data_IF_069115166615
#
_entry.id   IF_069115166615
#
_cell.length_a   1.000
_cell.length_b   1.000
_cell.length_c   1.000
_cell.angle_alpha   90.00
_cell.angle_beta   90.00
_cell.angle_gamma   90.00
#
_symmetry.space_group_name_H-M   'P 1'
#
loop_
_entity.id
_entity.type
_entity.pdbx_description
1 polymer ?
#
# COMPACT_ATOMS: atom_id res chain seq x y z
N UNK A 1 14.21 -40.03 -8.41
CA UNK A 1 14.29 -38.69 -9.59
C UNK A 1 13.62 -37.51 -9.01
N UNK A 2 13.92 -36.45 -8.48
CA UNK A 2 12.78 -35.78 -8.01
C UNK A 2 12.64 -34.58 -9.04
N UNK A 3 11.34 -35.06 -10.16
CA UNK A 3 11.20 -34.29 -11.29
C UNK A 3 11.62 -32.45 -10.76
N UNK A 4 12.13 -31.73 -12.42
CA UNK A 4 12.91 -30.43 -11.99
C UNK A 4 11.64 -29.65 -12.41
N UNK A 5 10.45 -29.84 -11.68
CA UNK A 5 9.86 -28.95 -11.71
C UNK A 5 9.30 -27.57 -11.73
N UNK A 6 8.75 -26.59 -12.15
CA UNK A 6 8.47 -25.01 -12.09
C UNK A 6 7.64 -25.02 -11.29
N UNK A 7 7.49 -23.76 -10.17
CA UNK A 7 6.59 -23.52 -9.21
C UNK A 7 5.60 -22.35 -9.85
N UNK A 8 4.75 -21.94 -10.41
CA UNK A 8 3.93 -21.41 -10.50
C UNK A 8 3.05 -19.94 -9.68
N UNK A 9 3.22 -19.33 -9.96
CA UNK A 9 2.41 -18.27 -8.66
C UNK A 9 2.05 -17.06 -9.93
N UNK A 10 0.25 -17.18 -9.96
CA UNK A 10 -0.16 -16.36 -10.29
C UNK A 10 -0.67 -15.62 -9.24
N UNK A 11 -1.01 -13.91 -9.11
CA UNK A 11 -0.69 -13.02 -8.32
C UNK A 11 -2.10 -11.81 -9.57
N UNK A 12 -3.03 -11.48 -8.24
CA UNK A 12 -3.98 -10.64 -9.08
C UNK A 12 -4.08 -9.39 -8.38
N UNK A 13 -3.50 -8.38 -8.85
CA UNK A 13 -3.47 -6.72 -8.39
C UNK A 13 -4.86 -6.19 -8.92
N UNK A 14 -5.43 -5.67 -7.42
CA UNK A 14 -6.80 -4.83 -7.33
C UNK A 14 -6.24 -3.80 -7.85
N UNK A 15 -6.35 -3.22 -8.70
CA UNK A 15 -5.68 -2.18 -9.37
C UNK A 15 -7.18 -1.14 -10.12
N UNK A 16 -7.55 -0.10 -9.05
CA UNK A 16 -8.62 0.55 -9.76
C UNK A 16 -8.42 2.01 -10.03
N UNK A 17 -7.74 2.50 -8.16
CA UNK A 17 -6.98 4.10 -8.56
C UNK A 17 -5.82 4.08 -7.45
N UNK A 18 -5.01 4.52 -8.12
CA UNK A 18 -3.77 4.65 -7.19
C UNK A 18 -2.95 3.62 -7.54
N UNK A 19 -1.54 3.45 -7.10
CA UNK A 19 -0.10 2.84 -6.76
C UNK A 19 0.22 1.60 -6.09
N UNK A 20 -0.42 1.66 -5.27
CA UNK A 20 -0.06 1.13 -3.72
C UNK A 20 -0.54 -0.20 -3.99
N UNK A 21 -1.30 -0.98 -4.97
CA UNK A 21 -2.09 -2.29 -5.40
C UNK A 21 -0.70 -2.77 -5.73
N UNK A 22 -0.30 -2.34 -7.05
CA UNK A 22 0.60 -2.94 -7.86
C UNK A 22 2.31 -2.77 -7.39
N UNK A 23 2.38 -1.77 -6.40
CA UNK A 23 3.76 -1.40 -5.89
C UNK A 23 3.83 -2.61 -4.70
N UNK A 24 2.54 -2.65 -4.16
CA UNK A 24 2.59 -3.89 -2.96
C UNK A 24 3.18 -5.69 -3.73
N UNK A 25 2.14 -5.41 -4.92
CA UNK A 25 2.13 -6.87 -5.87
C UNK A 25 3.69 -7.13 -6.21
N UNK A 26 3.91 -6.47 -6.65
CA UNK A 26 5.42 -6.48 -7.35
C UNK A 26 6.45 -6.46 -6.20
N UNK A 27 6.53 -6.08 -5.38
CA UNK A 27 7.03 -5.97 -4.02
C UNK A 27 7.16 -7.67 -2.98
N UNK A 28 5.77 -7.53 -3.18
CA UNK A 28 5.73 -9.29 -2.64
C UNK A 28 6.31 -10.16 -4.21
N UNK A 29 6.10 -10.34 -4.94
CA UNK A 29 6.28 -10.80 -6.46
C UNK A 29 7.82 -11.62 -6.42
N UNK A 30 8.84 -9.90 -6.00
CA UNK A 30 10.01 -9.38 -6.22
C UNK A 30 11.04 -10.49 -5.21
N UNK A 31 10.14 -10.71 -3.78
CA UNK A 31 10.85 -11.56 -2.49
C UNK A 31 10.32 -12.63 -2.66
N UNK A 32 9.32 -13.11 -3.11
CA UNK A 32 8.97 -14.69 -3.53
C UNK A 32 9.54 -15.31 -4.82
N UNK A 33 10.12 -14.22 -4.98
CA UNK A 33 11.27 -15.44 -6.48
C UNK A 33 12.35 -15.85 -5.63
N UNK A 34 12.22 -16.87 -6.50
CA UNK A 34 13.48 -18.29 -6.27
C UNK A 34 13.44 -18.99 -7.17
N UNK A 35 14.51 -20.18 -7.23
CA UNK A 35 15.28 -20.73 -8.30
C UNK A 35 13.65 -21.61 -8.79
N UNK A 36 13.56 -21.57 -9.87
CA UNK A 36 12.37 -22.20 -10.48
C UNK A 36 10.84 -22.12 -9.95
N UNK A 37 10.93 -20.59 -9.72
CA UNK A 37 9.51 -19.84 -9.64
C UNK A 37 9.59 -19.34 -10.48
N UNK A 38 8.33 -19.07 -11.46
CA UNK A 38 7.60 -18.05 -12.06
C UNK A 38 6.36 -17.29 -11.64
N UNK A 39 6.44 -16.30 -12.03
CA UNK A 39 5.55 -15.40 -11.15
C UNK A 39 4.60 -14.58 -12.21
N UNK A 40 3.23 -14.38 -12.37
CA UNK A 40 2.58 -13.81 -13.50
C UNK A 40 1.42 -12.64 -12.66
N UNK A 41 1.62 -11.61 -13.18
CA UNK A 41 0.90 -10.65 -12.09
C UNK A 41 0.03 -10.35 -13.25
N UNK A 42 -1.24 -10.19 -13.14
CA UNK A 42 -2.78 -10.19 -13.28
C UNK A 42 -2.89 -8.51 -12.79
N UNK A 43 -2.86 -7.48 -13.51
CA UNK A 43 -3.42 -5.83 -13.19
C UNK A 43 -4.04 -4.98 -14.40
N UNK A 44 -4.61 -4.21 -13.79
CA UNK A 44 -5.22 -3.20 -14.74
C UNK A 44 -5.08 -1.57 -14.25
N UNK A 45 -3.20 -1.66 -13.64
CA UNK A 45 -2.82 -0.55 -13.88
C UNK A 45 -2.12 0.01 -14.81
N UNK A 46 -2.39 1.12 -15.61
CA UNK A 46 -2.20 1.58 -16.61
C UNK A 46 -0.46 2.38 -16.69
N UNK A 47 0.25 1.57 -15.97
CA UNK A 47 1.40 1.92 -15.19
C UNK A 47 2.59 0.97 -15.42
N UNK A 48 2.15 -0.26 -15.20
CA UNK A 48 2.91 -1.94 -15.24
C UNK A 48 3.74 -1.73 -16.30
N UNK A 49 3.67 -1.52 -17.43
CA UNK A 49 4.84 -1.27 -18.17
C UNK A 49 6.04 -0.57 -18.12
N UNK A 50 5.59 0.34 -17.42
CA UNK A 50 6.87 1.86 -16.81
C UNK A 50 7.57 0.56 -15.45
N UNK A 51 7.34 -0.76 -14.83
CA UNK A 51 8.23 -0.93 -13.93
C UNK A 51 9.47 -1.84 -14.41
N UNK A 52 10.32 -2.15 -13.71
CA UNK A 52 11.21 -3.06 -14.59
C UNK A 52 10.95 -4.42 -13.55
N UNK A 53 11.10 -5.61 -14.15
CA UNK A 53 10.69 -6.75 -14.04
C UNK A 53 11.78 -7.49 -13.94
N UNK A 54 12.56 -8.45 -12.76
CA UNK A 54 13.46 -9.34 -12.75
C UNK A 54 12.71 -10.51 -13.78
N UNK A 55 13.50 -11.31 -14.09
CA UNK A 55 13.54 -12.24 -14.81
C UNK A 55 12.45 -13.55 -14.06
N UNK A 56 11.89 -14.15 -14.96
CA UNK A 56 10.91 -15.24 -14.51
C UNK A 56 9.49 -14.46 -13.15
N UNK A 57 9.54 -13.07 -13.63
CA UNK A 57 8.13 -12.31 -13.18
C UNK A 57 7.64 -11.48 -14.59
N UNK A 58 6.75 -11.82 -14.90
CA UNK A 58 6.04 -11.18 -15.74
C UNK A 58 4.64 -10.63 -15.86
N UNK A 59 3.97 -10.10 -16.71
CA UNK A 59 2.26 -9.44 -16.15
C UNK A 59 1.74 -9.48 -17.32
N UNK A 60 0.43 -9.74 -16.79
CA UNK A 60 -0.65 -9.53 -18.29
C UNK A 60 -1.34 -8.24 -17.35
N UNK A 61 -1.70 -7.22 -18.53
CA UNK A 61 -2.21 -6.11 -18.56
C UNK A 61 -4.12 -6.42 -18.75
N UNK A 62 -4.55 -6.15 -17.30
CA UNK A 62 -6.33 -6.54 -18.38
C UNK A 62 -6.83 -4.76 -18.28
N UNK A 63 -7.90 -4.86 -19.15
CA UNK A 63 -8.48 -3.25 -19.13
C UNK A 63 -8.98 -2.61 -17.59
N UNK A 64 -8.24 -1.40 -17.62
CA UNK A 64 -8.22 -0.67 -16.50
C UNK A 64 -9.32 -0.36 -16.20
N UNK A 65 -9.92 -0.31 -14.98
CA UNK A 65 -11.48 0.41 -14.46
C UNK A 65 -11.08 1.79 -13.36
N UNK A 66 -11.98 2.21 -13.74
CA UNK A 66 -11.67 3.39 -12.56
C UNK A 66 -13.43 3.50 -11.46
N UNK A 67 -12.84 3.98 -10.31
CA UNK A 67 -13.94 4.14 -9.01
C UNK A 67 -14.55 5.42 -9.44
N UNK A 68 -16.04 5.54 -9.92
CA UNK A 68 -16.33 6.80 -9.53
C UNK A 68 -17.65 6.86 -8.57
N UNK A 69 -18.15 5.73 -8.20
CA UNK A 69 -18.56 5.99 -6.41
C UNK A 69 -18.21 4.80 -5.71
N UNK A 70 -18.92 4.17 -4.45
CA UNK A 70 -18.72 2.93 -3.89
C UNK A 70 -18.98 1.93 -4.60
N UNK A 71 -20.00 2.11 -5.43
CA UNK A 71 -20.65 1.13 -6.62
C UNK A 71 -20.49 0.88 -7.69
N UNK A 72 -20.37 2.33 -8.32
CA UNK A 72 -20.00 2.46 -9.71
C UNK A 72 -19.06 2.50 -10.20
N UNK A 73 -18.50 1.61 -11.50
CA UNK A 73 -16.90 1.81 -11.78
C UNK A 73 -17.36 1.74 -13.62
N UNK A 74 -16.39 2.53 -13.99
CA UNK A 74 -16.41 2.79 -15.50
C UNK A 74 -15.07 2.89 -15.92
N UNK A 75 -15.10 1.99 -17.52
CA UNK A 75 -13.91 2.00 -18.21
C UNK A 75 -12.76 2.83 -18.10
N UNK A 76 -11.52 2.83 -17.62
CA UNK A 76 -10.34 3.74 -17.77
C UNK A 76 -9.64 4.89 -18.94
N UNK A 77 -10.12 3.87 -19.88
CA UNK A 77 -9.67 4.06 -21.48
C UNK A 77 -10.74 4.01 -22.84
N UNK A 78 -11.23 2.96 -23.11
CA UNK A 78 -11.91 2.26 -23.77
C UNK A 78 -13.53 2.40 -23.80
N UNK A 79 -13.96 3.28 -24.86
CA UNK A 79 -15.50 3.19 -24.14
C UNK A 79 -16.61 2.71 -24.94
N UNK A 80 -16.53 1.68 -24.11
CA UNK A 80 -17.95 0.89 -23.85
C UNK A 80 -18.33 0.59 -22.70
N UNK A 81 -19.54 0.04 -23.44
CA UNK A 81 -20.15 -0.11 -21.78
C UNK A 81 -19.43 -1.14 -20.45
N UNK A 82 -19.79 -0.45 -19.30
CA UNK A 82 -18.66 -1.01 -18.17
C UNK A 82 -18.55 -2.79 -17.79
N UNK A 83 -20.09 -3.24 -18.17
CA UNK A 83 -20.29 -4.82 -18.20
C UNK A 83 -19.64 -5.45 -19.38
N UNK A 84 -19.20 -5.01 -20.37
CA UNK A 84 -18.73 -5.63 -21.11
C UNK A 84 -17.24 -5.66 -20.90
N UNK A 85 -16.26 -4.38 -20.41
CA UNK A 85 -14.79 -4.49 -19.63
C UNK A 85 -15.01 -6.05 -18.50
N UNK A 86 -16.15 -5.69 -17.67
CA UNK A 86 -15.67 -6.73 -16.57
C UNK A 86 -16.01 -7.88 -17.40
N UNK A 87 -16.73 -8.61 -18.10
CA UNK A 87 -16.56 -9.67 -18.94
C UNK A 87 -15.29 -9.77 -19.64
N UNK A 88 -14.97 -8.85 -20.37
CA UNK A 88 -13.32 -9.31 -20.79
C UNK A 88 -12.53 -9.55 -19.72
N UNK A 89 -12.14 -9.05 -18.78
CA UNK A 89 -11.59 -8.91 -17.66
C UNK A 89 -11.95 -10.50 -16.39
N UNK A 90 -12.80 -10.54 -16.56
CA UNK A 90 -13.01 -12.32 -16.58
C UNK A 90 -12.57 -13.16 -17.15
N UNK A 91 -12.89 -12.23 -18.39
CA UNK A 91 -12.07 -13.97 -19.34
C UNK A 91 -10.85 -14.12 -19.28
N UNK A 92 -10.15 -13.18 -19.35
CA UNK A 92 -8.51 -12.70 -19.11
C UNK A 92 -8.09 -13.54 -18.16
N UNK A 93 -8.45 -13.05 -16.95
CA UNK A 93 -8.20 -13.31 -15.47
C UNK A 93 -8.37 -15.45 -15.75
N UNK A 94 -9.66 -15.48 -15.66
CA UNK A 94 -9.68 -17.11 -16.27
C UNK A 94 -8.98 -17.50 -16.98
N UNK A 95 -8.88 -17.35 -18.42
CA UNK A 95 -7.69 -18.35 -19.31
C UNK A 95 -6.87 -17.99 -18.89
N UNK A 96 -5.94 -16.87 -18.38
CA UNK A 96 -4.64 -16.77 -18.12
C UNK A 96 -4.53 -18.11 -16.94
N UNK A 97 -5.08 -17.97 -15.92
CA UNK A 97 -5.14 -19.26 -14.64
C UNK A 97 -4.90 -20.30 -15.34
N UNK A 98 -5.99 -21.20 -16.40
CA UNK A 98 -6.27 -21.92 -16.89
C UNK A 98 -4.88 -22.17 -17.94
N UNK A 99 -4.24 -21.63 -18.61
CA UNK A 99 -3.54 -21.56 -19.73
C UNK A 99 -1.52 -22.00 -18.53
N UNK A 100 -1.92 -20.91 -17.72
CA UNK A 100 -0.59 -20.83 -16.80
C UNK A 100 -0.46 -21.79 -15.69
N UNK A 101 -1.62 -22.65 -14.97
CA UNK A 101 -1.95 -23.44 -14.16
C UNK A 101 -1.30 -23.28 -13.04
N UNK A 102 -1.39 -22.49 -12.61
CA UNK A 102 -0.93 -21.73 -10.70
C UNK A 102 -0.49 -22.93 -9.79
N UNK A 103 0.20 -22.57 -9.09
CA UNK A 103 0.95 -23.66 -7.52
C UNK A 103 -0.04 -23.22 -6.88
N UNK A 104 0.19 -21.76 -7.06
CA UNK A 104 -0.35 -20.65 -6.03
C UNK A 104 -1.42 -19.22 -6.86
N UNK A 105 -2.30 -19.18 -6.29
CA UNK A 105 -3.08 -18.19 -6.95
C UNK A 105 -3.48 -17.00 -5.75
N UNK A 106 -2.34 -16.00 -5.80
CA UNK A 106 -2.94 -14.75 -4.48
C UNK A 106 -3.70 -13.54 -5.06
N UNK A 107 -4.96 -13.45 -4.54
CA UNK A 107 -5.88 -12.76 -4.72
C UNK A 107 -5.01 -10.97 -3.68
N UNK A 108 -5.23 -9.93 -4.30
CA UNK A 108 -5.15 -9.06 -3.44
C UNK A 108 -6.04 -7.76 -2.97
N UNK A 109 -6.28 -7.70 -1.50
CA UNK A 109 -7.35 -6.88 -1.24
C UNK A 109 -8.75 -7.63 -1.08
N UNK A 110 -8.91 -7.54 -2.07
CA UNK A 110 -10.46 -7.57 -2.95
C UNK A 110 -11.00 -8.77 -2.54
N UNK A 111 -11.23 -9.84 -1.75
CA UNK A 111 -11.78 -11.15 -2.20
C UNK A 111 -12.39 -11.84 -3.08
N UNK A 112 -13.17 -11.46 -3.95
CA UNK A 112 -14.05 -11.63 -5.25
C UNK A 112 -12.92 -10.88 -6.46
N UNK A 113 -12.06 -9.92 -5.84
CA UNK A 113 -12.33 -8.98 -6.79
C UNK A 113 -13.33 -8.11 -7.23
N UNK A 114 -13.03 -6.89 -8.19
CA UNK A 114 -13.13 -6.29 -8.80
C UNK A 114 -15.02 -6.59 -9.49
N UNK A 115 -16.23 -6.34 -8.99
CA UNK A 115 -17.49 -6.80 -9.14
C UNK A 115 -17.46 -8.70 -9.16
N UNK A 116 -16.67 -9.13 -8.60
CA UNK A 116 -16.65 -10.68 -8.41
C UNK A 116 -15.42 -11.35 -9.47
N UNK A 117 -15.16 -10.42 -10.48
CA UNK A 117 -14.22 -10.94 -11.65
C UNK A 117 -13.40 -12.00 -11.38
N UNK A 118 -12.89 -12.45 -9.97
CA UNK A 118 -12.04 -13.00 -9.69
C UNK A 118 -12.70 -14.77 -9.62
N UNK A 119 -13.45 -14.25 -8.99
CA UNK A 119 -14.55 -15.71 -8.26
C UNK A 119 -15.02 -16.56 -9.75
N UNK A 120 -15.27 -16.67 -11.03
CA UNK A 120 -15.26 -17.45 -11.59
C UNK A 120 -14.07 -18.33 -11.20
N UNK A 121 -12.87 -17.66 -11.68
CA UNK A 121 -11.49 -18.39 -11.45
C UNK A 121 -11.16 -19.27 -10.20
N UNK A 122 -11.63 -18.94 -9.16
CA UNK A 122 -11.45 -19.47 -7.81
C UNK A 122 -12.41 -20.62 -8.15
N UNK A 123 -13.64 -21.00 -8.61
CA UNK A 123 -14.46 -21.91 -9.01
C UNK A 123 -13.97 -22.82 -9.27
N UNK A 124 -13.39 -22.55 -11.04
CA UNK A 124 -12.58 -23.53 -11.72
C UNK A 124 -11.49 -24.08 -11.01
N UNK A 125 -10.47 -23.27 -10.05
CA UNK A 125 -9.27 -23.66 -9.68
C UNK A 125 -9.82 -24.88 -8.22
N UNK A 126 -11.23 -24.63 -7.39
CA UNK A 126 -11.48 -25.07 -6.44
C UNK A 126 -12.03 -27.03 -7.07
N UNK A 127 -12.57 -26.30 -8.53
CA UNK A 127 -13.10 -27.79 -9.18
C UNK A 127 -11.71 -28.47 -9.69
N UNK A 128 -11.15 -27.82 -10.93
CA UNK A 128 -10.27 -28.51 -11.49
C UNK A 128 -8.61 -28.40 -11.44
N UNK A 129 -8.44 -27.76 -10.08
CA UNK A 129 -7.03 -27.72 -10.07
C UNK A 129 -6.98 -27.85 -8.45
N UNK A 130 -7.64 -28.65 -7.28
CA UNK A 130 -7.61 -28.49 -5.96
C UNK A 130 -6.27 -28.79 -5.40
N UNK A 131 -5.26 -28.97 -6.28
CA UNK A 131 -4.04 -28.65 -5.35
C UNK A 131 -3.22 -27.23 -5.96
N UNK A 132 -4.07 -26.29 -6.11
CA UNK A 132 -3.68 -25.05 -6.18
C UNK A 132 -4.15 -24.27 -5.15
N UNK A 133 -3.21 -23.76 -4.18
CA UNK A 133 -3.40 -23.03 -3.45
C UNK A 133 -4.14 -21.29 -3.70
N UNK A 134 -5.45 -21.30 -3.57
CA UNK A 134 -5.47 -19.62 -3.06
C UNK A 134 -5.22 -19.04 -1.93
N UNK A 135 -4.95 -18.12 -1.88
CA UNK A 135 -4.65 -17.19 -0.86
C UNK A 135 -5.20 -16.22 -1.58
N UNK A 136 -5.97 -15.12 0.11
CA UNK A 136 -6.03 -13.98 -0.25
C UNK A 136 -5.28 -13.06 0.83
N UNK A 137 -4.98 -12.00 0.27
CA UNK A 137 -3.99 -11.00 0.76
C UNK A 137 -4.96 -9.66 1.68
N UNK A 138 -5.07 -9.84 2.39
CA UNK A 138 -5.64 -8.35 2.90
C UNK A 138 -4.65 -7.14 3.65
N UNK A 139 -5.00 -6.31 3.85
CA UNK A 139 -3.95 -5.14 4.43
C UNK A 139 -4.76 -5.22 6.11
N UNK A 140 -3.95 -4.67 6.95
CA UNK A 140 -4.09 -5.00 8.25
C UNK A 140 -5.39 -4.20 8.68
N UNK A 141 -6.10 -3.16 8.08
CA UNK A 141 -7.21 -2.83 8.26
C UNK A 141 -7.62 -2.15 6.86
N UNK A 142 -9.07 -2.73 6.69
CA UNK A 142 -10.02 -2.53 5.66
C UNK A 142 -10.58 -1.15 5.60
N UNK A 143 -11.52 -1.13 6.41
CA UNK A 143 -11.96 0.44 6.98
C UNK A 143 -12.65 0.13 8.68
N UNK A 144 -13.54 0.84 8.79
CA UNK A 144 -14.17 0.68 10.00
C UNK A 144 -14.94 -0.42 10.00
N UNK A 145 -14.91 -1.43 11.46
CA UNK A 145 -16.05 -2.64 11.91
C UNK A 145 -17.34 -2.55 11.12
N UNK A 146 -17.88 -1.33 11.31
CA UNK A 146 -19.51 -1.42 10.66
C UNK A 146 -19.74 -1.53 9.63
N UNK A 147 -19.14 -0.70 8.83
CA UNK A 147 -19.00 -0.70 7.47
C UNK A 147 -18.33 -1.89 6.54
N UNK A 148 -17.24 -2.79 7.11
CA UNK A 148 -16.82 -3.83 6.58
C UNK A 148 -17.87 -4.84 6.77
N UNK A 149 -18.28 -5.28 8.48
CA UNK A 149 -19.58 -6.35 8.29
C UNK A 149 -20.27 -6.03 7.79
N UNK A 150 -21.37 -4.77 7.13
CA UNK A 150 -22.28 -4.55 6.54
C UNK A 150 -22.29 -5.16 5.00
N UNK A 151 -20.68 -4.59 4.81
CA UNK A 151 -20.49 -5.04 3.26
C UNK A 151 -20.07 -6.47 2.77
N UNK A 152 -19.69 -6.75 3.95
CA UNK A 152 -19.22 -8.34 3.66
C UNK A 152 -20.09 -9.15 3.64
N UNK A 153 -21.56 -9.03 4.38
CA UNK A 153 -22.74 -9.81 4.85
C UNK A 153 -23.46 -9.38 3.05
N UNK A 154 -23.47 -8.10 2.81
CA UNK A 154 -24.07 -8.22 1.50
C UNK A 154 -23.39 -8.53 0.33
N UNK A 155 -22.21 -8.70 0.32
CA UNK A 155 -21.68 -9.90 -1.02
C UNK A 155 -21.33 -11.40 -0.42
N UNK A 156 -21.72 -11.51 0.31
CA UNK A 156 -21.40 -12.80 0.99
C UNK A 156 -20.22 -13.08 1.42
N UNK A 157 -19.05 -12.02 1.53
CA UNK A 157 -17.86 -12.57 1.24
C UNK A 157 -17.60 -14.22 1.73
N UNK A 158 -17.82 -13.86 3.38
CA UNK A 158 -17.85 -14.45 4.68
C UNK A 158 -17.65 -16.07 3.80
N UNK A 159 -18.90 -16.32 3.12
CA UNK A 159 -19.10 -18.12 2.96
C UNK A 159 -17.97 -18.17 1.37
N UNK A 160 -17.69 -16.78 1.08
CA UNK A 160 -16.33 -17.08 0.25
C UNK A 160 -15.25 -17.27 0.62
N UNK A 161 -14.44 -16.91 1.85
CA UNK A 161 -13.46 -16.54 2.43
C UNK A 161 -13.31 -18.25 3.03
N UNK A 162 -14.45 -18.58 3.42
CA UNK A 162 -14.53 -20.67 3.85
C UNK A 162 -14.20 -21.40 2.68
N UNK A 163 -15.25 -21.29 1.62
CA UNK A 163 -15.21 -22.19 0.48
C UNK A 163 -14.05 -22.03 -0.15
N UNK A 164 -13.24 -20.86 -0.67
CA UNK A 164 -12.50 -20.56 -1.89
C UNK A 164 -11.35 -20.38 -1.69
N UNK A 165 -10.80 -20.29 -0.57
CA UNK A 165 -9.74 -19.54 0.04
C UNK A 165 -8.92 -20.76 1.14
N UNK A 166 -7.65 -21.25 0.69
CA UNK A 166 -7.15 -22.09 1.21
C UNK A 166 -6.09 -21.44 2.71
N UNK A 167 -5.63 -20.15 2.14
CA UNK A 167 -4.91 -19.57 3.22
C UNK A 167 -5.52 -17.76 3.37
N UNK A 168 -5.41 -17.21 4.66
CA UNK A 168 -5.83 -15.79 4.32
C UNK A 168 -4.76 -14.80 5.15
N UNK A 169 -3.86 -14.33 4.25
CA UNK A 169 -3.04 -13.67 4.58
C UNK A 169 -2.96 -12.05 4.69
N UNK A 170 -2.73 -11.65 6.24
CA UNK A 170 -3.05 -10.22 6.57
C UNK A 170 -1.57 -9.47 6.68
N UNK A 171 -1.38 -8.71 5.98
CA UNK A 171 -0.30 -7.92 5.97
C UNK A 171 -0.36 -6.61 7.18
N UNK A 172 -0.44 -7.18 7.75
CA UNK A 172 -0.02 -6.67 9.71
C UNK A 172 -0.34 -7.51 11.04
N UNK A 173 -0.06 -6.96 11.98
CA UNK A 173 0.35 -7.71 13.22
C UNK A 173 -0.89 -7.86 14.00
N UNK A 174 -1.63 -8.37 15.06
CA UNK A 174 -2.80 -8.69 15.57
C UNK A 174 -2.54 -7.78 16.86
N UNK A 175 -1.18 -7.31 17.16
CA UNK A 175 -1.50 -6.72 18.16
C UNK A 175 -1.46 -5.10 18.01
N UNK A 176 -1.33 -4.91 16.57
CA UNK A 176 -2.20 -3.21 15.95
C UNK A 176 -3.16 -3.04 15.88
N UNK A 177 -3.98 -4.31 15.26
CA UNK A 177 -5.56 -4.59 14.85
C UNK A 177 -5.44 -6.15 14.68
N UNK A 178 -6.95 -6.63 15.15
CA UNK A 178 -7.36 -7.75 15.21
C UNK A 178 -8.58 -7.81 13.96
N UNK A 179 -8.55 -8.12 12.80
CA UNK A 179 -9.59 -8.16 12.08
C UNK A 179 -10.90 -9.31 12.17
N UNK A 180 -9.95 -10.51 13.13
CA UNK A 180 -10.49 -11.59 13.11
C UNK A 180 -11.73 -11.10 14.68
N UNK A 181 -11.45 -10.53 15.08
CA UNK A 181 -12.45 -9.72 16.58
C UNK A 181 -13.35 -8.82 15.54
N UNK A 182 -12.73 -7.80 15.17
CA UNK A 182 -13.73 -6.28 14.87
C UNK A 182 -14.51 -6.80 13.55
N UNK A 183 -14.23 -7.59 12.69
CA UNK A 183 -14.89 -8.19 11.28
C UNK A 183 -15.82 -9.35 12.32
N UNK A 184 -16.29 -10.02 12.94
CA UNK A 184 -16.59 -11.28 13.26
C UNK A 184 -16.41 -12.24 12.84
N UNK A 185 -15.62 -12.66 12.46
CA UNK A 185 -14.39 -13.63 11.80
C UNK A 185 -15.23 -14.98 12.46
N UNK A 186 -15.74 -16.14 11.38
CA UNK A 186 -15.70 -17.67 12.40
C UNK A 186 -14.61 -18.26 12.50
N UNK A 187 -14.63 -18.57 13.47
CA UNK A 187 -13.53 -20.16 14.27
C UNK A 187 -13.04 -20.80 12.73
N UNK A 188 -13.47 -21.27 11.51
CA UNK A 188 -13.32 -22.06 10.53
C UNK A 188 -12.38 -21.27 9.49
N UNK A 189 -13.04 -19.65 9.52
CA UNK A 189 -12.15 -18.47 8.92
C UNK A 189 -10.83 -18.46 9.63
N UNK A 190 -10.41 -18.17 10.70
CA UNK A 190 -9.84 -17.90 11.88
C UNK A 190 -8.76 -18.85 11.45
N UNK A 191 -8.79 -19.76 11.49
CA UNK A 191 -7.85 -20.79 11.75
C UNK A 191 -7.23 -20.85 10.13
N UNK A 192 -7.65 -20.21 9.30
CA UNK A 192 -6.74 -20.00 7.49
C UNK A 192 -6.14 -18.38 7.91
N UNK A 193 -6.51 -17.69 8.90
CA UNK A 193 -6.10 -16.60 8.74
C UNK A 193 -4.37 -16.34 9.51
N UNK A 194 -3.67 -15.90 9.08
CA UNK A 194 -2.07 -15.86 8.97
C UNK A 194 -1.51 -14.70 8.86
N UNK A 195 -1.21 -14.01 10.54
CA UNK A 195 -0.68 -12.59 10.63
C UNK A 195 0.66 -12.54 9.82
N UNK A 196 1.17 -11.91 8.70
CA UNK A 196 2.17 -12.24 8.27
C UNK A 196 3.43 -10.93 8.47
N UNK A 197 3.09 -9.45 9.17
CA UNK A 197 3.91 -9.00 9.59
C UNK A 197 3.51 -7.61 8.13
N UNK A 198 3.90 -6.44 8.60
CA UNK A 198 4.06 -5.81 7.39
C UNK A 198 5.26 -6.16 6.82
N UNK A 199 4.54 -5.31 4.99
CA UNK A 199 5.38 -5.59 4.36
C UNK A 199 7.07 -4.60 3.88
N UNK A 200 8.21 -5.05 3.69
CA UNK A 200 9.28 -4.43 3.65
C UNK A 200 8.82 -3.72 2.72
N UNK A 201 10.13 -2.44 2.44
CA UNK A 201 10.50 -1.70 1.43
C UNK A 201 12.12 -1.95 1.29
N UNK A 202 12.81 -1.75 -0.10
CA UNK A 202 14.22 -1.44 0.32
C UNK A 202 14.58 -0.26 0.97
N UNK A 203 15.57 -0.81 1.44
CA UNK A 203 16.47 -0.15 2.54
C UNK A 203 17.37 1.03 1.18
N UNK A 204 17.67 2.14 1.37
CA UNK A 204 18.97 2.83 0.33
C UNK A 204 20.05 2.83 0.81
N UNK A 205 21.25 2.58 0.02
CA UNK A 205 22.89 2.07 0.39
C UNK A 205 22.57 4.03 1.50
N UNK A 206 23.64 4.26 1.97
CA UNK A 206 23.99 5.57 2.60
C UNK A 206 24.65 6.44 1.42
N UNK A 207 25.23 6.00 0.31
CA UNK A 207 25.70 7.07 -0.33
C UNK A 207 24.54 7.39 -1.47
N UNK A 208 23.31 6.64 -1.57
CA UNK A 208 21.93 6.98 -2.23
C UNK A 208 21.32 7.84 -1.30
N UNK A 209 21.69 8.16 0.27
CA UNK A 209 20.61 8.85 0.98
C UNK A 209 21.56 10.01 0.98
N UNK A 210 22.81 9.95 0.65
CA UNK A 210 23.89 11.41 0.58
C UNK A 210 23.53 12.36 -0.55
N UNK A 211 23.49 11.30 -1.79
CA UNK A 211 23.27 12.12 -3.25
C UNK A 211 21.90 12.77 -3.17
N UNK A 212 20.85 12.06 -2.10
CA UNK A 212 19.90 13.02 -2.11
C UNK A 212 19.90 14.21 -1.21
N UNK A 213 20.41 14.27 -0.49
CA UNK A 213 20.32 15.33 0.76
C UNK A 213 21.51 16.45 0.08
N UNK A 214 22.55 16.30 -0.75
CA UNK A 214 23.40 16.87 -1.64
C UNK A 214 22.39 17.57 -2.57
N UNK A 215 21.38 16.52 -3.39
CA UNK A 215 20.42 17.20 -4.53
C UNK A 215 19.51 18.22 -4.07
N UNK A 216 18.91 17.42 -2.55
CA UNK A 216 18.23 19.00 -2.08
C UNK A 216 18.93 20.20 -1.56
N UNK A 217 20.08 20.32 -1.36
CA UNK A 217 21.18 20.87 -1.36
C UNK A 217 21.23 21.40 0.44
N UNK A 218 20.88 20.44 1.21
CA UNK A 218 20.95 20.18 2.30
C UNK A 218 22.20 20.50 3.33
N UNK A 219 22.65 21.15 3.68
CA UNK A 219 24.30 21.54 4.85
C UNK A 219 23.77 20.56 6.10
N UNK A 220 25.31 20.17 7.18
CA UNK A 220 25.34 19.56 7.92
C UNK A 220 24.54 19.67 9.06
N UNK A 221 23.90 18.86 9.60
CA UNK A 221 23.17 19.27 10.76
C UNK A 221 21.25 20.01 10.48
N UNK A 222 21.55 19.93 9.12
CA UNK A 222 20.14 21.06 8.76
C UNK A 222 19.08 19.90 8.46
N UNK A 223 18.03 20.05 9.19
CA UNK A 223 16.14 19.30 9.36
C UNK A 223 15.78 19.40 8.04
N UNK A 224 15.34 18.05 7.89
CA UNK A 224 14.44 17.48 6.13
C UNK A 224 13.19 17.34 6.78
N UNK A 225 12.60 18.11 6.53
CA UNK A 225 10.56 17.53 6.53
C UNK A 225 10.34 17.97 4.79
N UNK A 226 9.62 16.25 4.67
CA UNK A 226 9.51 16.02 3.62
C UNK A 226 7.46 15.03 4.10
N UNK A 227 6.63 16.49 2.84
CA UNK A 227 5.41 16.37 2.64
C UNK A 227 4.72 15.64 1.51
N UNK A 228 3.94 14.35 1.75
CA UNK A 228 3.65 13.45 1.28
C UNK A 228 1.92 12.98 1.22
N UNK A 229 1.07 13.12 0.28
CA UNK A 229 0.06 12.97 0.04
C UNK A 229 -0.41 11.23 -0.58
N UNK A 230 0.81 10.74 -0.62
CA UNK A 230 0.83 9.41 -1.82
C UNK A 230 0.21 9.49 -2.98
N UNK A 231 -1.28 9.25 -3.24
CA UNK A 231 -1.47 9.17 -4.41
C UNK A 231 -2.17 10.62 -4.96
N UNK A 232 -2.45 11.54 -4.01
CA UNK A 232 -2.83 13.12 -4.08
C UNK A 232 -4.21 13.49 -4.35
N UNK A 233 -5.22 12.54 -4.45
CA UNK A 233 -6.27 12.92 -5.09
C UNK A 233 -7.35 13.47 -3.81
N UNK A 234 -7.50 13.73 -2.60
CA UNK A 234 -7.22 14.19 -1.75
C UNK A 234 -6.35 14.70 -0.65
N UNK A 235 -5.32 14.80 -1.28
CA UNK A 235 -3.84 15.79 -0.23
C UNK A 235 -4.12 17.13 -0.35
N UNK A 236 -5.35 17.72 -1.20
CA UNK A 236 -4.94 19.52 -1.17
C UNK A 236 -4.84 19.91 0.28
N UNK A 237 -5.87 19.98 0.94
CA UNK A 237 -5.54 20.76 2.41
C UNK A 237 -4.57 20.51 2.69
N UNK A 238 -3.68 19.21 2.92
CA UNK A 238 -2.52 18.53 3.69
C UNK A 238 -1.57 19.66 3.30
N UNK A 239 -1.25 19.95 1.83
CA UNK A 239 -0.46 20.45 1.18
C UNK A 239 -0.73 22.35 1.63
N UNK A 240 -2.01 22.91 1.55
CA UNK A 240 -2.36 24.03 1.53
C UNK A 240 -2.09 23.96 2.96
N UNK A 241 -2.26 23.50 4.27
CA UNK A 241 -2.15 23.99 5.46
C UNK A 241 -0.46 23.91 5.46
N UNK A 242 0.11 23.05 4.95
CA UNK A 242 1.73 23.19 5.48
C UNK A 242 2.04 24.41 4.51
N UNK A 243 1.72 24.69 3.98
CA UNK A 243 2.10 26.21 3.01
C UNK A 243 1.94 27.34 3.88
N UNK A 244 0.45 27.03 4.56
CA UNK A 244 0.29 28.29 5.35
C UNK A 244 0.81 28.06 6.82
N UNK A 245 1.26 27.27 7.36
CA UNK A 245 2.09 27.02 8.18
C UNK A 245 3.92 27.81 7.89
N UNK A 246 3.73 27.39 6.77
CA UNK A 246 4.97 28.15 6.61
C UNK A 246 5.29 29.55 6.30
N UNK A 247 4.31 29.89 5.78
CA UNK A 247 3.75 31.54 5.69
C UNK A 247 3.75 31.90 7.34
N UNK A 248 3.13 31.05 8.07
CA UNK A 248 2.98 31.99 9.44
C UNK A 248 4.55 32.20 10.06
N UNK A 249 5.91 31.36 9.55
CA UNK A 249 6.70 31.95 10.17
C UNK A 249 7.35 33.27 10.03
N UNK A 250 7.86 34.14 10.97
CA UNK A 250 8.18 35.19 11.18
C UNK A 250 9.73 35.28 10.60
N UNK A 251 10.89 34.13 10.88
CA UNK A 251 12.04 33.86 10.38
C UNK A 251 11.69 32.64 9.56
N UNK A 252 13.19 32.52 9.06
CA UNK A 252 13.25 31.22 8.28
C UNK A 252 13.23 29.76 9.51
N UNK A 253 12.34 29.12 8.70
CA UNK A 253 11.96 27.91 9.49
C UNK A 253 13.09 26.62 9.96
N UNK A 254 13.52 26.78 10.97
CA UNK A 254 14.94 25.84 11.21
C UNK A 254 15.07 24.48 10.53
N UNK A 255 14.34 24.11 9.55
CA UNK A 255 13.97 23.13 8.62
C UNK A 255 13.77 23.46 7.02
N UNK A 256 14.45 22.60 6.02
CA UNK A 256 13.91 22.45 4.85
C UNK A 256 13.01 21.26 4.53
N UNK A 257 12.17 22.05 3.44
CA UNK A 257 10.73 21.45 3.15
C UNK A 257 10.79 20.90 2.00
N UNK A 258 10.36 19.71 1.78
CA UNK A 258 10.32 19.22 0.42
C UNK A 258 8.27 18.86 -0.12
N UNK A 259 8.00 18.83 -1.00
CA UNK A 259 6.56 18.65 -0.70
C UNK A 259 5.89 17.63 -2.18
N UNK A 260 5.38 16.63 -2.02
CA UNK A 260 5.13 15.50 -2.90
C UNK A 260 3.99 15.53 -3.15
N UNK A 261 3.16 16.16 -4.08
CA UNK A 261 1.73 16.25 -4.27
C UNK A 261 0.92 14.77 -4.82
N UNK A 262 1.70 14.48 -5.24
CA UNK A 262 1.25 12.63 -5.94
C UNK A 262 0.55 13.24 -7.41
N UNK A 263 0.27 11.79 -8.05
CA UNK A 263 0.13 11.74 -9.58
C UNK A 263 -1.50 11.83 -9.53
N UNK A 264 -2.06 12.29 -8.38
CA UNK A 264 -3.80 12.15 -8.65
C UNK A 264 -4.25 13.76 -8.03
N UNK A 265 -3.36 14.44 -7.43
CA UNK A 265 -4.17 15.84 -7.62
C UNK A 265 -4.46 16.63 -8.05
N UNK A 266 -5.58 17.19 -8.44
CA UNK A 266 -6.67 18.04 -9.59
C UNK A 266 -5.42 19.06 -10.01
N UNK A 267 -5.14 19.29 -11.19
CA UNK A 267 -4.37 19.79 -11.64
C UNK A 267 -3.98 21.09 -11.41
N UNK A 268 -5.08 22.12 -11.27
CA UNK A 268 -5.51 23.34 -10.68
C UNK A 268 -4.98 23.38 -9.24
N UNK A 269 -5.47 22.42 -8.24
CA UNK A 269 -4.91 22.32 -7.08
C UNK A 269 -3.45 22.47 -7.02
N UNK A 270 -2.94 21.37 -7.83
CA UNK A 270 -1.20 21.28 -7.92
C UNK A 270 -0.37 22.56 -8.20
N UNK A 271 -1.29 23.14 -9.59
CA UNK A 271 -0.72 24.45 -9.34
C UNK A 271 -0.70 25.24 -8.85
N UNK A 272 -1.51 25.74 -7.66
CA UNK A 272 -1.39 26.37 -6.65
C UNK A 272 -0.28 25.54 -5.90
N UNK A 273 -0.45 24.67 -5.47
CA UNK A 273 0.29 24.47 -4.41
C UNK A 273 2.14 24.51 -4.99
N UNK A 274 2.42 24.22 -6.34
CA UNK A 274 3.46 24.82 -6.78
C UNK A 274 4.25 25.87 -6.78
N UNK A 275 2.91 27.26 -7.28
CA UNK A 275 3.05 28.38 -7.32
C UNK A 275 3.11 28.96 -5.78
N UNK A 276 2.66 28.65 -4.74
CA UNK A 276 3.03 29.19 -3.29
C UNK A 276 4.03 28.77 -2.83
N UNK A 277 4.70 27.42 -3.08
CA UNK A 277 5.93 26.66 -2.70
C UNK A 277 7.20 27.37 -3.02
N UNK A 278 6.82 27.88 -4.79
CA UNK A 278 7.77 28.60 -5.40
C UNK A 278 8.42 29.62 -4.81
N UNK A 279 7.37 30.74 -4.55
CA UNK A 279 7.39 31.97 -3.79
C UNK A 279 8.64 31.66 -2.46
N UNK A 280 8.14 30.29 -1.58
CA UNK A 280 8.84 30.18 -0.61
C UNK A 280 10.33 29.62 -0.30
N UNK A 281 10.73 29.24 -1.63
CA UNK A 281 12.08 28.79 -2.04
C UNK A 281 11.44 26.99 -1.68
N UNK A 282 10.82 26.73 -1.70
CA UNK A 282 10.48 25.00 -0.93
C UNK A 282 10.52 24.35 -2.25
N UNK A 283 11.06 23.20 -2.65
CA UNK A 283 11.03 22.50 -3.62
C UNK A 283 10.11 21.57 -3.68
N UNK A 284 9.73 21.09 -4.90
CA UNK A 284 8.13 20.56 -4.77
C UNK A 284 8.06 19.27 -6.39
N UNK A 285 7.71 18.44 -5.64
CA UNK A 285 7.64 17.36 -6.95
C UNK A 285 6.09 16.73 -6.70
N UNK A 286 5.38 16.67 -8.52
CA UNK A 286 4.35 15.96 -8.76
C UNK A 286 4.87 14.91 -8.38
N UNK A 287 5.76 13.47 -8.91
CA UNK A 287 5.97 12.35 -8.26
C UNK A 287 7.01 12.21 -7.96
N UNK A 288 7.76 11.51 -7.21
CA UNK A 288 8.96 10.87 -7.07
C UNK A 288 8.85 9.45 -6.79
N UNK A 289 10.19 9.30 -7.59
CA UNK A 289 10.25 7.71 -8.60
C UNK A 289 10.93 7.20 -7.33
N UNK A 290 11.31 7.23 -6.39
CA UNK A 290 12.44 6.45 -5.55
C UNK A 290 11.87 6.88 -3.98
N UNK A 291 10.99 7.19 -3.47
CA UNK A 291 10.31 7.50 -2.25
C UNK A 291 11.15 7.18 -1.07
N UNK A 292 11.89 5.75 -1.39
CA UNK A 292 12.29 5.02 0.21
C UNK A 292 13.61 6.34 0.17
N UNK A 293 14.30 6.77 -0.86
CA UNK A 293 15.37 7.49 -0.78
C UNK A 293 15.34 8.99 0.31
N UNK A 294 14.32 9.63 -0.34
CA UNK A 294 13.68 11.33 0.15
C UNK A 294 13.34 10.38 1.59
N UNK A 295 12.59 9.55 1.92
CA UNK A 295 12.31 8.98 3.31
C UNK A 295 13.28 8.68 3.78
N UNK A 296 14.39 8.29 3.76
CA UNK A 296 15.86 8.11 4.29
C UNK A 296 16.47 9.24 4.72
N UNK A 297 16.33 9.97 3.97
CA UNK A 297 16.95 11.65 3.95
C UNK A 297 16.48 12.20 5.22
N UNK A 298 15.18 12.26 5.03
CA UNK A 298 14.80 13.31 5.89
C UNK A 298 14.58 12.98 7.75
N UNK A 299 14.19 14.10 8.48
CA UNK A 299 14.05 13.77 9.87
C UNK A 299 12.73 13.89 10.10
N UNK A 300 11.56 14.13 9.44
CA UNK A 300 10.24 14.19 9.59
C UNK A 300 9.48 13.88 7.75
N UNK A 301 8.57 12.69 7.87
CA UNK A 301 7.86 12.70 6.85
C UNK A 301 6.49 13.08 7.87
N UNK A 302 5.92 14.13 7.35
CA UNK A 302 4.41 14.15 7.05
C UNK A 302 3.67 13.84 6.18
N UNK A 303 2.62 12.72 6.43
CA UNK A 303 1.52 12.13 5.55
C UNK A 303 0.38 11.70 5.88
N UNK A 304 -0.76 10.85 4.96
CA UNK A 304 -2.39 11.12 5.15
C UNK A 304 -2.35 9.10 5.68
N UNK A 305 -1.16 8.75 6.42
CA UNK A 305 -0.93 7.23 6.91
C UNK A 305 -1.20 6.54 6.07
N UNK A 306 -1.59 6.18 4.32
CA UNK A 306 -1.31 4.93 3.68
C UNK A 306 -0.80 4.28 4.17
N UNK A 307 -0.89 2.63 3.91
CA UNK A 307 -0.47 1.54 3.93
C UNK A 307 0.69 1.68 3.70
N UNK A 308 1.23 1.73 2.77
CA UNK A 308 2.14 1.87 1.96
C UNK A 308 3.43 2.94 2.16
N UNK A 309 3.14 4.12 2.16
CA UNK A 309 3.30 5.07 2.57
C UNK A 309 4.07 4.98 4.44
N UNK A 310 3.23 4.27 5.13
CA UNK A 310 3.52 4.25 6.72
C UNK A 310 4.65 3.30 6.90
N UNK A 311 4.65 2.06 5.89
CA UNK A 311 5.54 0.68 5.71
C UNK A 311 7.08 1.21 4.60
N UNK A 312 6.92 2.19 4.51
CA UNK A 312 8.07 2.81 3.41
C UNK A 312 8.43 3.88 4.42
N UNK A 313 8.11 4.63 5.33
CA UNK A 313 8.52 5.59 6.11
C UNK A 313 8.82 4.71 7.44
N UNK A 314 8.68 4.25 8.08
CA UNK A 314 8.91 3.39 9.18
C UNK A 314 9.99 2.57 8.51
N UNK A 315 9.96 1.86 7.48
CA UNK A 315 10.86 1.00 6.77
C UNK A 315 12.79 1.70 6.88
N UNK A 316 12.74 2.90 6.66
CA UNK A 316 13.29 3.48 6.84
C UNK A 316 14.37 4.13 8.11
N UNK A 317 13.20 3.85 9.03
CA UNK A 317 13.64 4.39 10.50
C UNK A 317 13.14 6.06 10.75
N UNK A 318 12.56 6.47 9.90
CA UNK A 318 11.99 8.03 10.07
C UNK A 318 11.00 8.28 10.78
N UNK A 319 10.96 9.60 11.54
CA UNK A 319 10.01 10.03 12.15
C UNK A 319 8.44 10.34 11.60
N UNK A 320 7.61 9.76 11.67
CA UNK A 320 5.92 10.59 10.81
C UNK A 320 5.40 11.14 12.07
N UNK A 321 4.95 12.07 11.17
CA UNK A 321 3.78 13.06 11.63
C UNK A 321 2.39 12.59 10.79
N UNK A 322 1.74 11.62 10.80
CA UNK A 322 0.24 11.38 10.40
C UNK A 322 -1.19 12.67 10.45
N UNK A 323 -1.45 12.67 9.00
CA UNK A 323 -2.54 13.32 8.77
C UNK A 323 -3.50 12.88 8.66
N UNK A 324 -4.63 11.41 8.99
CA UNK A 324 -5.68 11.17 8.52
C UNK A 324 -6.06 11.50 8.05
N UNK A 325 -7.30 11.00 6.67
CA UNK A 325 -8.21 11.10 6.49
C UNK A 325 -8.94 10.48 7.48
N UNK A 326 -10.17 10.74 7.51
CA UNK A 326 -11.43 10.33 7.94
C UNK A 326 -12.88 9.92 7.56
N UNK A 327 -12.91 10.38 6.23
CA UNK A 327 -14.02 10.42 4.73
C UNK A 327 -13.16 10.51 3.59
N UNK A 328 -13.79 9.42 2.67
CA UNK A 328 -15.24 8.38 3.20
C UNK A 328 -14.86 6.92 3.68
N UNK A 329 -13.45 6.82 4.20
CA UNK A 329 -12.88 5.49 4.70
C UNK A 329 -12.42 5.99 6.26
N UNK A 330 -12.42 5.38 7.09
CA UNK A 330 -11.66 5.49 7.99
C UNK A 330 -10.18 4.23 8.70
N UNK A 331 -9.95 3.90 7.72
CA UNK A 331 -8.69 3.16 7.50
C UNK A 331 -7.36 3.80 8.08
N UNK A 332 -7.28 5.01 7.24
CA UNK A 332 -6.32 5.82 8.13
C UNK A 332 -6.01 6.54 9.72
N UNK A 333 -7.25 6.51 9.63
CA UNK A 333 -7.32 7.00 11.20
C UNK A 333 -7.17 6.28 12.43
N UNK A 334 -8.09 5.45 12.02
CA UNK A 334 -7.83 3.65 12.77
C UNK A 334 -6.13 3.34 12.75
N UNK A 335 -5.42 3.64 11.70
CA UNK A 335 -3.97 2.61 11.63
C UNK A 335 -3.37 3.60 12.34
N UNK A 336 -4.09 5.22 12.20
CA UNK A 336 -2.67 6.14 12.84
C UNK A 336 -3.21 6.06 14.28
N UNK A 337 -4.00 5.93 14.86
CA UNK A 337 -4.44 5.36 16.40
C UNK A 337 -3.56 4.59 16.89
N UNK A 338 -3.71 3.48 16.42
CA UNK A 338 -3.19 2.03 16.50
C UNK A 338 -1.75 2.35 16.31
N UNK A 339 -0.87 2.87 15.53
CA UNK A 339 0.75 2.77 15.43
C UNK A 339 0.78 4.33 16.41
N UNK A 340 0.37 5.37 16.56
CA UNK A 340 0.24 6.06 17.83
C UNK A 340 0.36 5.28 19.42
N UNK A 341 -0.44 4.38 19.45
CA UNK A 341 -0.52 4.03 20.71
C UNK A 341 0.70 3.12 21.27
N UNK A 342 1.53 2.53 20.32
CA UNK A 342 2.64 1.84 20.19
C UNK A 342 4.28 2.78 20.41
N UNK A 343 3.94 4.10 19.79
CA UNK A 343 5.02 5.29 19.79
C UNK A 343 5.29 5.47 18.74
N UNK A 344 4.81 4.59 17.27
CA UNK A 344 5.87 4.70 15.94
C UNK A 344 5.72 5.96 15.51
N UNK A 345 4.28 6.63 15.68
CA UNK A 345 4.02 7.98 14.88
C UNK A 345 3.44 8.52 15.72
N UNK A 346 3.50 9.89 15.28
CA UNK A 346 2.39 11.00 15.70
C UNK A 346 1.39 11.16 15.06
N UNK A 347 0.11 11.97 15.20
CA UNK A 347 -0.94 12.45 14.50
C UNK A 347 -1.49 13.79 14.72
N UNK A 348 -2.17 14.17 14.00
CA UNK A 348 -3.14 15.33 13.91
C UNK A 348 -4.59 14.96 13.36
N UNK A 349 -5.33 14.34 13.89
CA UNK A 349 -7.05 14.62 13.69
C UNK A 349 -7.32 15.66 12.88
N UNK A 350 -8.09 14.87 11.39
CA UNK A 350 -8.31 15.75 10.45
C UNK A 350 -9.53 17.26 11.09
N UNK A 351 -10.13 17.36 12.15
CA UNK A 351 -10.82 18.18 12.52
C UNK A 351 -9.83 19.14 13.28
N UNK A 352 -8.21 19.02 14.03
CA UNK A 352 -7.21 19.49 14.66
C UNK A 352 -6.81 19.83 13.66
N UNK A 353 -6.59 19.72 12.49
CA UNK A 353 -5.36 20.09 11.51
C UNK A 353 -5.50 21.44 10.98
N UNK A 354 -4.61 22.52 11.72
CA UNK A 354 -4.76 23.69 11.62
C UNK A 354 -2.97 23.62 11.75
N UNK A 355 -2.74 25.40 10.76
CA UNK A 355 -1.47 25.39 10.56
C UNK A 355 -0.09 25.91 11.81
N UNK A 356 -0.60 26.13 12.84
CA UNK A 356 0.18 26.37 14.34
C UNK A 356 0.23 25.32 15.03
N UNK A 357 -1.09 24.14 15.01
CA UNK A 357 -1.30 23.27 15.40
C UNK A 357 0.22 22.30 14.98
N UNK A 358 0.03 21.98 13.67
CA UNK A 358 1.54 21.62 12.74
C UNK A 358 2.57 22.06 12.99
N UNK A 359 2.66 23.50 13.19
CA UNK A 359 4.25 24.08 13.23
C UNK A 359 4.74 23.56 14.47
N UNK A 360 3.83 23.25 15.88
CA UNK A 360 4.12 22.80 17.21
C UNK A 360 4.34 21.33 17.49
N UNK A 361 3.84 20.51 16.65
CA UNK A 361 3.82 19.62 16.84
C UNK A 361 5.47 19.09 15.57
N UNK A 362 5.54 19.85 14.30
CA UNK A 362 7.02 19.72 13.89
C UNK A 362 8.01 19.69 14.67
N UNK A 363 8.10 20.98 15.13
CA UNK A 363 9.22 21.63 16.05
C UNK A 363 9.26 20.49 17.50
N UNK A 364 8.30 20.30 18.12
CA UNK A 364 8.71 19.30 19.15
C UNK A 364 9.02 18.23 18.99
N UNK A 365 8.65 17.41 17.51
CA UNK A 365 8.84 16.01 17.03
C UNK A 365 11.10 16.05 16.90
N UNK A 366 11.13 17.68 15.91
CA UNK A 366 12.63 17.84 15.60
C UNK A 366 13.37 17.72 17.16
N UNK A 367 12.95 18.14 18.31
CA UNK A 367 13.53 18.14 19.57
C UNK A 367 13.29 16.91 20.12
N UNK A 368 12.70 16.18 20.18
CA UNK A 368 12.02 14.63 21.09
C UNK A 368 12.32 13.35 19.87
N UNK A 369 13.17 13.44 18.96
CA UNK A 369 13.48 12.56 18.45
C UNK A 369 13.82 10.88 18.78
N UNK A 370 14.21 11.01 20.07
CA UNK A 370 15.13 9.74 20.64
C UNK A 370 13.59 8.87 20.99
N UNK A 371 12.89 9.19 21.58
CA UNK A 371 11.32 7.75 21.86
C UNK A 371 11.11 7.53 20.56
N UNK A 372 10.80 7.92 19.76
CA UNK A 372 10.09 7.69 18.44
C UNK A 372 11.47 6.59 17.54
N UNK A 373 12.44 7.21 17.61
CA UNK A 373 13.37 6.41 16.95
C UNK A 373 13.45 4.81 18.09
N UNK A 374 13.93 4.87 19.04
CA UNK A 374 13.57 3.70 19.80
C UNK A 374 12.28 2.82 19.59
N UNK A 375 11.53 3.16 19.36
CA UNK A 375 10.22 2.47 18.89
C UNK A 375 10.20 1.76 17.75
N UNK A 376 10.48 2.82 16.80
CA UNK A 376 10.36 2.35 14.98
C UNK A 376 11.65 1.36 15.21
N UNK A 377 12.92 0.96 15.56
CA UNK A 377 13.69 0.59 15.75
C UNK A 377 13.52 -1.12 16.33
N UNK A 378 12.60 -1.24 16.80
CA UNK A 378 12.07 -2.51 17.55
C UNK A 378 11.35 -2.85 16.89
N UNK A 379 10.44 -2.10 16.30
CA UNK A 379 9.01 -2.12 15.23
C UNK A 379 9.80 -3.38 13.92
N UNK A 380 9.59 -4.05 13.56
CA UNK A 380 10.03 -5.54 12.24
C UNK A 380 8.86 -5.38 11.49
N UNK A 381 9.72 -5.31 10.43
CA UNK A 381 8.69 -5.67 8.79
C UNK A 381 8.60 -7.04 8.56
N UNK A 382 7.83 -8.17 8.92
CA UNK A 382 8.32 -9.39 8.77
C UNK A 382 7.37 -9.72 7.69
N UNK A 383 6.89 -9.48 6.98
CA UNK A 383 5.70 -9.99 5.87
C UNK A 383 6.60 -10.84 4.80
N UNK A 384 7.00 -10.24 4.78
CA UNK A 384 8.18 -11.15 3.33
C UNK A 384 8.41 -12.45 4.05
N UNK A 385 9.20 -11.85 4.79
CA UNK A 385 9.97 -13.48 5.55
C UNK A 385 8.93 -14.55 5.80
N UNK A 386 8.05 -14.06 6.64
CA UNK A 386 6.40 -15.01 6.87
C UNK A 386 6.19 -16.12 5.71
N UNK A 387 5.68 -15.15 4.43
CA UNK A 387 5.22 -15.33 3.39
C UNK A 387 6.27 -16.37 2.39
N UNK A 388 7.86 -16.17 2.87
CA UNK A 388 8.70 -16.87 2.26
C UNK A 388 8.68 -18.39 3.04
N UNK A 389 8.60 -18.41 4.39
CA UNK A 389 8.57 -19.69 4.98
C UNK A 389 7.04 -20.65 4.61
N UNK A 390 6.03 -19.41 4.34
CA UNK A 390 4.88 -20.53 4.24
C UNK A 390 4.92 -21.26 2.47
N UNK A 391 5.75 -20.45 1.36
CA UNK A 391 5.78 -21.03 0.14
C UNK A 391 6.73 -21.78 0.47
N UNK A 392 7.70 -22.22 1.07
CA UNK A 392 8.64 -23.23 1.36
C UNK A 392 7.89 -24.57 2.06
N UNK A 393 7.00 -24.32 2.92
CA UNK A 393 5.76 -25.41 3.65
C UNK A 393 5.09 -25.81 2.61
N UNK A 394 4.50 -25.04 1.22
CA UNK A 394 3.39 -25.41 0.38
C UNK A 394 4.46 -26.24 -0.73
N UNK A 395 5.87 -26.43 -0.70
CA UNK A 395 6.66 -26.49 -1.52
C UNK A 395 6.72 -27.85 -1.48
N UNK A 396 7.06 -28.24 0.20
CA UNK A 396 7.35 -29.11 0.76
C UNK A 396 6.16 -30.55 0.75
N UNK A 397 4.86 -29.81 1.39
CA UNK A 397 3.63 -31.21 1.52
C UNK A 397 3.23 -31.15 -0.07
N UNK A 398 4.26 -31.69 -0.92
CA UNK A 398 4.23 -31.89 -2.60
C UNK A 398 4.70 -32.79 -2.99
N UNK A 399 5.88 -33.16 -2.28
CA UNK A 399 7.01 -34.21 -2.46
C UNK A 399 5.98 -35.45 -1.37
#
# INVERSE_FOLDING_TARGET
MARNSTYNILMYSHDTYGLGHIRRTMAIASHLLGPRINILILTGSPIAGRFSFPDRIDFVRIPGMIKKTNDEYLPLSIKIHARHVLDIRKNIITATAKAFQPHLFIVDKEPLGLKKEVLPTLRWLRRCRPDTRSILGLRDIMDDAVTVKKDWKRKRVYEHLEMLYSEIWIYGNREFYDPIAEYDISESVSQKMHFTGYIPRKIPSKEAVCTVKRELGLKDGEKLVVVTTGGGGDGFRVMDTYLAMLESFSHTPPFKSVLITGPFMPKQSRRDVFKRARRMGVRTYHFYRQMEKIFAAADIVVSMGGYNTLCEILGQGTISLVIPRETPRQEQIIRARSFHRQGLVEYIPWADYAPDILRDKILHLLDNTEPYREAISRFKLTGIETMKRRLVEFRCKKT
#
